data_IF_393994698156
#
_entry.id   IF_393994698156
#
_cell.length_a   1.000
_cell.length_b   1.000
_cell.length_c   1.000
_cell.angle_alpha   90.00
_cell.angle_beta   90.00
_cell.angle_gamma   90.00
#
_symmetry.space_group_name_H-M   'P 1'
#
loop_
_entity.id
_entity.type
_entity.pdbx_description
1 polymer ?
#
# COMPACT_ATOMS: atom_id res chain seq x y z
N UNK A 1 7.90 -33.90 -67.61
CA UNK A 1 8.87 -32.70 -66.57
C UNK A 1 7.74 -31.92 -65.59
N UNK A 2 7.76 -32.74 -63.97
CA UNK A 2 6.64 -32.36 -63.28
C UNK A 2 7.34 -30.79 -62.36
N UNK A 3 7.13 -30.06 -62.20
CA UNK A 3 8.10 -28.96 -61.74
C UNK A 3 7.13 -29.30 -60.20
N UNK A 4 8.37 -29.51 -59.30
CA UNK A 4 8.16 -29.55 -57.67
C UNK A 4 7.96 -28.26 -57.17
N UNK A 5 7.25 -27.13 -57.01
CA UNK A 5 7.10 -26.19 -56.43
C UNK A 5 7.23 -26.23 -54.40
N UNK A 6 8.31 -26.11 -54.30
CA UNK A 6 9.00 -25.57 -52.26
C UNK A 6 8.47 -24.92 -52.42
N UNK A 7 7.22 -24.73 -51.21
CA UNK A 7 6.45 -23.45 -50.47
C UNK A 7 7.29 -23.39 -48.82
N UNK A 8 8.35 -22.48 -48.62
CA UNK A 8 8.96 -22.13 -47.38
C UNK A 8 7.76 -21.34 -46.66
N UNK A 9 7.62 -21.84 -45.48
CA UNK A 9 6.47 -21.61 -44.37
C UNK A 9 8.08 -20.82 -43.47
N UNK A 10 7.72 -19.37 -43.18
CA UNK A 10 8.89 -18.69 -42.01
C UNK A 10 7.47 -18.39 -41.15
N UNK A 11 8.18 -19.53 -40.25
CA UNK A 11 7.26 -19.36 -38.92
C UNK A 11 7.74 -18.06 -38.00
N UNK A 12 6.69 -17.11 -38.16
CA UNK A 12 7.37 -15.76 -37.40
C UNK A 12 6.71 -15.90 -36.02
N UNK A 13 7.83 -16.51 -35.02
CA UNK A 13 7.55 -16.15 -33.66
C UNK A 13 7.89 -14.87 -33.42
N UNK A 14 6.20 -14.44 -33.09
CA UNK A 14 6.61 -12.73 -32.63
C UNK A 14 6.84 -13.00 -30.97
N UNK A 15 7.81 -12.76 -30.82
CA UNK A 15 8.47 -12.55 -29.62
C UNK A 15 7.68 -11.26 -29.04
N UNK A 16 6.75 -11.64 -27.93
CA UNK A 16 6.20 -10.57 -26.89
C UNK A 16 7.30 -10.07 -26.18
N UNK A 17 7.53 -9.00 -26.12
CA UNK A 17 8.50 -8.52 -25.22
C UNK A 17 7.55 -8.45 -23.96
N UNK A 18 7.66 -9.35 -22.97
CA UNK A 18 6.59 -8.52 -21.71
C UNK A 18 7.55 -8.01 -20.85
N UNK A 19 7.07 -6.50 -20.99
CA UNK A 19 7.80 -5.58 -20.33
C UNK A 19 7.93 -5.74 -19.14
N UNK A 20 9.25 -5.88 -18.84
CA UNK A 20 9.39 -6.22 -17.30
C UNK A 20 9.70 -5.02 -16.97
N UNK A 21 8.72 -4.30 -16.09
CA UNK A 21 8.24 -3.32 -15.18
C UNK A 21 9.56 -3.28 -14.62
N UNK A 22 10.28 -2.09 -14.94
CA UNK A 22 12.07 -1.81 -14.59
C UNK A 22 12.14 -1.56 -12.79
N UNK A 23 13.05 -2.35 -12.60
CA UNK A 23 13.37 -2.25 -11.00
C UNK A 23 13.61 -0.94 -10.77
N UNK A 24 12.87 -0.27 -9.77
CA UNK A 24 12.52 1.15 -9.24
C UNK A 24 13.82 1.01 -8.08
N UNK A 25 15.33 1.75 -8.40
CA UNK A 25 16.08 1.82 -7.26
C UNK A 25 16.26 2.19 -5.55
N UNK A 26 16.64 1.81 -4.73
CA UNK A 26 16.19 1.97 -3.50
C UNK A 26 16.20 3.32 -2.97
N UNK A 27 16.80 4.27 -3.65
CA UNK A 27 16.59 5.82 -3.29
C UNK A 27 15.42 6.28 -3.78
N UNK A 28 15.16 5.98 -4.66
CA UNK A 28 13.94 6.56 -5.29
C UNK A 28 12.60 5.73 -4.60
N UNK A 29 12.64 4.49 -4.42
CA UNK A 29 11.42 3.86 -3.38
C UNK A 29 11.94 4.57 -2.48
N UNK A 30 12.53 5.00 -1.45
CA UNK A 30 12.59 5.55 -0.07
C UNK A 30 12.03 6.69 0.03
N UNK A 31 12.25 7.78 -1.38
CA UNK A 31 11.72 9.23 -1.49
C UNK A 31 10.27 8.82 -1.74
N UNK A 32 9.93 8.16 -2.56
CA UNK A 32 8.60 8.07 -2.73
C UNK A 32 7.36 7.89 -1.48
N UNK A 33 8.20 6.17 -0.93
CA UNK A 33 7.84 6.08 0.34
C UNK A 33 7.50 6.63 1.38
N UNK A 34 8.20 7.82 1.87
CA UNK A 34 8.69 8.73 2.50
C UNK A 34 7.59 9.97 2.24
N UNK A 35 7.02 10.17 1.09
CA UNK A 35 6.12 11.24 0.86
C UNK A 35 4.58 11.31 1.25
N UNK A 36 4.30 10.14 1.42
CA UNK A 36 2.74 9.96 2.53
C UNK A 36 3.43 10.30 3.56
N UNK A 37 4.07 10.85 4.28
CA UNK A 37 4.41 11.41 5.79
C UNK A 37 4.06 13.06 5.08
N UNK A 38 3.58 13.45 6.86
CA UNK A 38 4.42 14.87 6.93
C UNK A 38 5.52 15.41 6.30
N UNK A 39 5.19 16.56 6.11
CA UNK A 39 6.85 16.85 5.29
C UNK A 39 7.87 17.38 6.34
N UNK A 40 7.99 17.53 7.73
CA UNK A 40 8.61 17.60 8.18
C UNK A 40 8.97 16.30 9.25
N UNK A 41 8.39 14.88 8.76
CA UNK A 41 8.57 13.23 8.94
C UNK A 41 9.41 13.12 8.53
N UNK A 42 9.56 13.45 6.92
CA UNK A 42 9.65 12.41 5.55
C UNK A 42 11.18 11.97 6.53
N UNK A 43 12.26 12.99 6.05
CA UNK A 43 13.66 12.78 6.30
C UNK A 43 13.97 11.42 7.95
N UNK A 44 13.10 11.64 8.81
CA UNK A 44 13.39 10.76 9.75
C UNK A 44 12.29 9.26 9.95
N UNK A 45 11.67 9.14 8.84
CA UNK A 45 10.76 8.06 8.61
C UNK A 45 11.49 6.56 8.33
N UNK A 46 11.12 5.43 9.39
CA UNK A 46 11.71 4.18 8.77
C UNK A 46 10.52 3.72 7.17
N UNK A 47 11.37 2.94 6.25
CA UNK A 47 10.97 2.50 5.03
C UNK A 47 11.34 1.12 4.88
N UNK A 48 10.53 0.23 4.46
CA UNK A 48 10.62 -0.89 3.97
C UNK A 48 10.05 -0.94 2.24
N UNK A 49 10.80 -1.37 1.42
CA UNK A 49 10.48 -1.79 -0.08
C UNK A 49 10.45 -2.63 -0.44
N UNK A 50 10.83 -2.85 -1.72
CA UNK A 50 10.55 -4.14 -2.28
C UNK A 50 11.95 -4.45 -3.54
N UNK A 51 12.63 -5.33 -3.14
CA UNK A 51 13.60 -5.96 -4.01
C UNK A 51 13.39 -6.36 -5.19
N UNK A 52 14.53 -6.95 -6.24
CA UNK A 52 14.35 -6.94 -7.20
C UNK A 52 13.28 -8.11 -7.71
N UNK A 53 13.11 -9.46 -6.46
CA UNK A 53 12.25 -9.92 -6.71
C UNK A 53 10.73 -10.45 -6.13
N UNK A 54 10.60 -8.46 -5.86
CA UNK A 54 9.15 -8.31 -5.18
C UNK A 54 8.66 -8.50 -3.75
N UNK A 55 10.01 -9.03 -3.21
CA UNK A 55 9.71 -9.27 -1.66
C UNK A 55 10.42 -7.87 -0.98
N UNK A 56 9.37 -7.79 0.14
CA UNK A 56 9.66 -6.74 1.08
C UNK A 56 10.85 -6.59 2.00
N UNK A 57 11.74 -5.58 2.26
CA UNK A 57 12.83 -5.47 2.54
C UNK A 57 13.11 -4.28 3.05
N UNK A 58 13.67 -4.15 4.24
CA UNK A 58 14.22 -2.69 4.75
C UNK A 58 15.40 -1.80 4.10
N UNK A 59 14.91 -1.04 3.64
CA UNK A 59 15.68 -0.15 2.93
C UNK A 59 16.50 1.32 3.83
N UNK A 60 15.55 1.74 4.80
CA UNK A 60 15.72 2.72 6.09
C UNK A 60 15.61 2.80 6.93
N UNK A 61 15.86 2.61 8.30
CA UNK A 61 15.97 2.34 9.41
C UNK A 61 14.84 3.32 10.46
N UNK A 62 14.92 4.63 9.70
CA UNK A 62 14.37 5.56 10.31
C UNK A 62 14.72 6.01 11.97
N UNK A 63 14.10 7.10 12.18
CA UNK A 63 14.11 7.39 13.94
C UNK A 63 13.28 8.11 14.70
N UNK A 64 12.47 8.54 13.55
CA UNK A 64 11.04 8.75 14.22
C UNK A 64 9.43 7.69 14.72
N UNK A 65 8.43 7.90 14.47
CA UNK A 65 7.44 7.32 15.21
C UNK A 65 7.02 6.41 13.87
N UNK A 66 7.10 6.88 12.61
CA UNK A 66 6.50 6.59 11.16
C UNK A 66 7.36 5.18 10.74
N UNK A 67 6.85 4.77 9.79
CA UNK A 67 7.08 3.02 9.05
C UNK A 67 6.55 3.50 7.82
N UNK A 68 7.26 3.59 6.79
CA UNK A 68 6.52 3.85 5.48
C UNK A 68 7.11 2.78 4.44
N UNK A 69 6.11 2.05 4.05
CA UNK A 69 6.15 1.23 2.68
C UNK A 69 5.72 1.93 1.36
N UNK A 70 6.99 1.11 0.44
CA UNK A 70 7.05 1.82 -0.92
C UNK A 70 6.25 1.10 -1.78
N UNK A 71 5.82 1.73 -2.65
CA UNK A 71 4.99 0.89 -3.91
C UNK A 71 5.07 -0.67 -4.07
N UNK A 72 4.25 -1.07 -4.18
CA UNK A 72 4.21 -2.61 -4.74
C UNK A 72 4.44 -2.62 -6.12
N UNK A 73 5.27 -3.39 -6.65
CA UNK A 73 5.53 -3.61 -8.30
C UNK A 73 4.43 -4.20 -8.53
N UNK A 74 4.05 -5.34 -7.87
CA UNK A 74 3.12 -6.35 -7.86
C UNK A 74 1.61 -5.52 -8.77
N UNK A 75 1.56 -4.12 -7.82
CA UNK A 75 -0.31 -3.76 -7.93
C UNK A 75 -0.48 -2.83 -8.88
N UNK A 76 -1.07 -2.39 -9.32
CA UNK A 76 -1.63 -1.56 -10.51
C UNK A 76 -1.58 -0.35 -9.71
N UNK A 77 -1.16 1.15 -10.47
CA UNK A 77 -0.99 2.23 -9.99
C UNK A 77 -0.27 2.64 -8.72
N UNK A 78 0.07 3.98 -8.20
CA UNK A 78 1.24 4.26 -7.21
C UNK A 78 0.10 4.12 -5.85
N UNK A 79 0.91 3.37 -4.81
CA UNK A 79 0.08 3.64 -3.56
C UNK A 79 1.65 2.67 -2.80
N UNK A 80 1.56 4.54 -2.18
CA UNK A 80 3.11 4.26 -0.69
C UNK A 80 1.95 4.87 0.44
N UNK A 81 2.35 4.43 1.71
CA UNK A 81 1.74 4.09 2.93
C UNK A 81 3.10 5.11 3.91
N UNK A 82 2.57 5.66 5.44
CA UNK A 82 3.26 5.36 6.36
C UNK A 82 2.25 5.17 7.60
N UNK A 83 2.36 4.77 8.51
CA UNK A 83 2.32 4.23 9.63
C UNK A 83 2.28 4.78 10.93
N UNK A 84 1.90 4.75 12.17
CA UNK A 84 2.41 4.98 13.68
C UNK A 84 3.34 3.66 13.48
N UNK A 85 4.60 3.48 14.24
CA UNK A 85 5.02 2.13 14.46
C UNK A 85 4.34 1.30 15.36
N UNK A 86 3.39 1.92 16.45
CA UNK A 86 2.60 1.09 16.97
C UNK A 86 1.66 0.47 16.15
N UNK A 87 1.25 0.47 15.28
CA UNK A 87 0.50 -0.62 14.28
C UNK A 87 1.28 -1.60 13.28
N UNK A 88 2.75 -1.15 13.42
CA UNK A 88 3.68 -2.25 12.69
C UNK A 88 2.89 -3.58 13.31
N UNK A 89 2.88 -4.27 14.45
CA UNK A 89 2.84 -5.67 14.48
C UNK A 89 1.97 -6.21 13.90
N UNK A 90 0.40 -5.12 13.73
CA UNK A 90 -0.65 -5.45 12.72
C UNK A 90 -0.51 -5.59 11.22
N UNK A 91 0.62 -4.59 11.03
CA UNK A 91 0.46 -4.46 9.56
C UNK A 91 1.57 -5.11 8.83
N UNK A 92 2.90 -5.77 9.80
CA UNK A 92 4.22 -6.36 9.16
C UNK A 92 3.36 -7.89 9.02
N UNK A 93 2.35 -8.79 10.06
CA UNK A 93 1.86 -9.74 10.18
C UNK A 93 1.08 -10.03 8.89
N UNK A 94 0.30 -8.56 7.88
CA UNK A 94 -0.16 -8.65 7.10
C UNK A 94 0.70 -8.92 5.80
N UNK A 95 1.37 -8.47 6.03
CA UNK A 95 2.83 -8.59 4.59
C UNK A 95 3.69 -9.48 4.76
N UNK A 96 3.53 -10.79 5.85
CA UNK A 96 4.08 -11.92 6.07
C UNK A 96 2.88 -12.93 5.56
N UNK A 97 1.86 -12.78 5.79
CA UNK A 97 0.61 -13.67 5.39
C UNK A 97 0.52 -13.81 3.53
N UNK A 98 0.56 -12.31 2.99
CA UNK A 98 0.57 -11.91 1.59
C UNK A 98 1.83 -12.82 1.26
N UNK A 99 3.05 -12.43 1.89
CA UNK A 99 3.96 -13.23 1.74
C UNK A 99 3.86 -15.04 1.55
N UNK A 100 3.06 -15.61 2.18
CA UNK A 100 3.17 -16.89 2.46
C UNK A 100 2.09 -17.21 1.38
N UNK A 101 1.44 -16.10 0.34
CA UNK A 101 0.72 -16.58 -0.54
C UNK A 101 -0.99 -16.62 -0.15
N UNK A 102 -1.55 -16.25 1.14
CA UNK A 102 -2.58 -15.92 1.83
C UNK A 102 -3.59 -14.47 0.95
N UNK A 103 -4.67 -15.18 0.82
CA UNK A 103 -5.44 -13.91 -0.22
C UNK A 103 -5.61 -13.17 1.09
N UNK A 104 -6.48 -12.03 0.61
CA UNK A 104 -6.79 -11.39 1.37
C UNK A 104 -8.19 -11.07 2.31
N UNK A 105 -8.83 -12.36 1.95
CA UNK A 105 -10.12 -12.67 2.99
C UNK A 105 -9.52 -13.82 4.42
N UNK A 106 -8.55 -14.56 3.89
CA UNK A 106 -7.57 -15.92 4.67
C UNK A 106 -7.09 -14.79 5.63
N UNK A 107 -6.44 -13.55 5.15
CA UNK A 107 -5.05 -12.11 5.47
C UNK A 107 -6.01 -11.64 6.93
N UNK A 108 -7.06 -11.40 6.24
CA UNK A 108 -8.30 -10.87 7.47
C UNK A 108 -9.11 -11.72 8.25
N UNK A 109 -9.35 -13.05 7.91
CA UNK A 109 -9.44 -14.04 9.37
C UNK A 109 -8.20 -14.87 10.25
N UNK A 110 -7.06 -15.00 9.96
CA UNK A 110 -6.51 -14.81 10.41
C UNK A 110 -5.65 -14.05 11.50
N UNK A 111 -5.19 -12.80 10.91
CA UNK A 111 -5.39 -11.37 11.72
C UNK A 111 -6.45 -11.46 12.76
N UNK A 112 -7.40 -11.27 12.37
CA UNK A 112 -8.90 -11.58 13.52
C UNK A 112 -8.59 -12.43 14.35
N UNK A 113 -8.33 -13.59 14.25
CA UNK A 113 -8.14 -14.75 15.10
C UNK A 113 -6.98 -14.50 16.07
N UNK A 114 -5.61 -13.99 15.41
CA UNK A 114 -4.63 -13.99 16.37
C UNK A 114 -4.64 -12.54 17.63
N UNK A 115 -5.63 -11.49 16.81
CA UNK A 115 -5.82 -10.46 17.27
C UNK A 115 -7.15 -10.90 18.73
N UNK A 116 -7.42 -11.08 18.58
CA UNK A 116 -8.69 -12.00 19.58
C UNK A 116 -8.17 -13.16 20.45
N UNK A 117 -7.18 -14.08 19.97
CA UNK A 117 -6.41 -14.61 21.15
C UNK A 117 -4.72 -13.71 21.83
N UNK A 118 -4.97 -12.72 21.06
CA UNK A 118 -4.43 -11.94 22.01
C UNK A 118 -2.47 -12.14 21.39
N UNK A 119 -2.56 -13.13 20.19
CA UNK A 119 -0.95 -12.99 19.69
C UNK A 119 -0.68 -11.91 18.59
N UNK A 120 -1.78 -11.07 18.60
CA UNK A 120 -1.67 -10.02 17.60
C UNK A 120 -1.73 -8.65 17.96
N UNK A 121 -1.10 -7.84 18.30
CA UNK A 121 -1.17 -6.62 19.16
C UNK A 121 -1.99 -5.62 18.17
N UNK A 122 -2.59 -5.35 18.73
CA UNK A 122 -3.35 -3.80 17.99
C UNK A 122 -2.83 -2.76 18.79
N UNK A 123 -2.95 -1.45 18.56
CA UNK A 123 -2.90 0.04 19.05
C UNK A 123 -3.48 0.29 20.19
N UNK A 124 -2.55 0.60 21.19
CA UNK A 124 -3.39 0.73 22.58
C UNK A 124 -3.88 2.39 22.44
N UNK A 125 -4.01 3.19 21.63
CA UNK A 125 -4.20 4.38 20.85
C UNK A 125 -4.59 4.52 19.75
N UNK A 126 -5.25 5.95 19.70
CA UNK A 126 -5.49 5.98 18.19
C UNK A 126 -4.50 5.85 17.24
N UNK A 127 -4.20 5.11 15.98
CA UNK A 127 -2.79 4.96 14.86
C UNK A 127 -3.20 5.62 14.18
N UNK A 128 -2.44 6.46 13.66
CA UNK A 128 -2.85 7.12 12.08
C UNK A 128 -1.97 6.48 10.94
N UNK A 129 -2.62 6.19 9.98
CA UNK A 129 -2.23 6.08 8.70
C UNK A 129 -2.48 6.98 7.36
N UNK A 130 -1.10 7.31 7.15
CA UNK A 130 -1.51 8.36 5.95
C UNK A 130 -1.15 7.23 4.01
N UNK A 131 -2.07 7.18 3.47
CA UNK A 131 -2.01 6.39 2.28
C UNK A 131 -2.11 7.33 0.60
N UNK A 132 -1.03 7.78 0.13
CA UNK A 132 -0.63 8.80 -1.32
C UNK A 132 -0.95 7.48 -2.08
N UNK A 133 -1.89 8.39 -2.93
CA UNK A 133 -2.05 6.89 -4.36
C UNK A 133 -2.45 8.01 -5.37
N UNK A 134 -1.86 7.23 -6.52
CA UNK A 134 -1.80 8.07 -7.88
C UNK A 134 -1.53 7.27 -9.27
N UNK A 135 -1.38 7.87 -10.65
CA UNK A 135 -1.64 7.40 -11.57
C UNK A 135 0.12 6.80 -11.92
N UNK A 136 -0.11 5.69 -12.34
CA UNK A 136 1.79 5.18 -13.18
C UNK A 136 2.27 6.66 -14.37
N UNK A 137 1.47 7.21 -14.66
CA UNK A 137 1.81 8.39 -16.27
C UNK A 137 2.09 9.13 -15.03
N UNK A 138 1.66 9.78 -13.98
CA UNK A 138 2.17 10.85 -13.17
C UNK A 138 3.34 11.00 -12.65
N UNK A 139 3.91 9.51 -12.47
CA UNK A 139 5.37 9.34 -11.72
C UNK A 139 6.30 9.56 -12.71
N UNK A 140 7.08 10.19 -12.03
CA UNK A 140 8.28 10.09 -12.86
C UNK A 140 9.45 9.69 -12.34
N UNK A 141 9.97 8.16 -12.69
CA UNK A 141 10.26 6.97 -12.36
C UNK A 141 11.71 7.10 -11.77
N UNK A 142 12.45 8.32 -12.59
CA UNK A 142 13.90 8.84 -12.26
C UNK A 142 14.20 9.46 -11.32
N UNK A 143 13.50 10.20 -11.04
CA UNK A 143 13.10 11.47 -9.29
C UNK A 143 11.90 11.02 -8.42
N UNK A 144 11.29 9.96 -8.63
CA UNK A 144 10.04 9.63 -7.44
C UNK A 144 9.25 10.47 -7.21
N UNK A 145 9.35 11.86 -8.29
CA UNK A 145 7.99 12.64 -7.67
C UNK A 145 6.79 12.43 -8.16
N UNK A 146 5.76 11.76 -8.00
CA UNK A 146 3.85 11.86 -8.13
C UNK A 146 3.42 13.20 -8.17
N UNK A 147 2.81 13.70 -9.17
CA UNK A 147 2.64 14.68 -9.44
C UNK A 147 0.77 14.12 -9.08
N UNK A 148 -0.32 14.97 -9.29
CA UNK A 148 -1.72 15.29 -8.75
C UNK A 148 -1.63 13.50 -7.55
N UNK A 149 -0.98 13.61 -6.60
CA UNK A 149 -1.11 12.70 -6.07
C UNK A 149 -2.22 12.51 -4.91
N UNK A 150 -3.03 12.21 -4.31
CA UNK A 150 -4.37 11.86 -3.88
C UNK A 150 -3.85 11.33 -2.18
N UNK A 151 -3.84 11.82 -1.32
CA UNK A 151 -4.01 11.54 0.41
C UNK A 151 -5.11 11.20 1.07
N UNK A 152 -5.08 10.15 1.31
CA UNK A 152 -6.02 9.51 3.01
C UNK A 152 -5.66 9.36 3.81
N UNK A 153 -6.31 9.56 4.82
CA UNK A 153 -6.12 9.07 5.97
C UNK A 153 -6.78 8.07 6.83
N UNK A 154 -6.45 7.34 7.96
CA UNK A 154 -7.02 5.94 8.23
C UNK A 154 -6.29 5.93 9.62
N UNK A 155 -7.50 6.15 10.29
CA UNK A 155 -6.88 6.28 11.65
C UNK A 155 -7.81 5.02 12.56
N UNK A 156 -7.01 4.21 12.71
CA UNK A 156 -7.09 2.96 13.51
C UNK A 156 -7.76 3.27 15.04
N UNK A 157 -8.97 2.58 15.59
CA UNK A 157 -9.16 2.51 16.61
C UNK A 157 -9.96 1.33 17.20
N UNK A 158 -9.62 0.55 18.00
CA UNK A 158 -9.77 -0.65 17.57
C UNK A 158 -10.84 -0.73 18.80
N UNK A 159 -11.88 -1.50 17.97
CA UNK A 159 -13.65 -2.02 18.72
C UNK A 159 -14.02 -0.42 18.74
N UNK A 160 -14.05 0.32 18.21
CA UNK A 160 -14.55 1.55 18.42
C UNK A 160 -16.00 1.14 17.41
N UNK A 161 -17.29 2.16 17.88
CA UNK A 161 -18.38 1.92 17.67
C UNK A 161 -18.99 3.01 16.60
N UNK A 162 -19.86 2.68 15.84
CA UNK A 162 -21.26 3.83 15.38
C UNK A 162 -21.53 4.88 16.68
N UNK A 163 -21.87 4.37 17.70
CA UNK A 163 -22.51 4.34 18.91
C UNK A 163 -21.68 5.49 19.70
N UNK A 164 -20.52 4.89 19.78
CA UNK A 164 -19.70 5.89 20.81
C UNK A 164 -18.84 7.02 19.92
N UNK A 165 -18.41 6.61 18.35
CA UNK A 165 -18.13 8.07 17.94
C UNK A 165 -19.17 9.29 17.29
N UNK A 166 -20.23 8.81 17.23
CA UNK A 166 -21.10 9.44 16.54
C UNK A 166 -20.49 9.40 15.24
N UNK A 167 -19.83 8.51 14.67
CA UNK A 167 -19.55 8.53 12.82
C UNK A 167 -20.47 7.39 12.46
N UNK A 168 -20.88 7.92 10.90
CA UNK A 168 -21.42 7.04 10.61
C UNK A 168 -20.64 5.98 9.68
N UNK A 169 -21.55 4.88 9.44
CA UNK A 169 -20.76 3.35 8.77
C UNK A 169 -20.43 3.67 7.45
N UNK A 170 -20.46 4.85 7.13
CA UNK A 170 -20.27 4.92 5.61
C UNK A 170 -20.18 6.72 5.43
N UNK A 171 -19.68 6.80 4.02
CA UNK A 171 -19.63 8.47 3.91
C UNK A 171 -21.15 8.54 3.40
N UNK A 172 -21.41 10.17 3.68
CA UNK A 172 -22.31 10.46 3.44
C UNK A 172 -22.23 12.06 2.17
N UNK A 173 -21.37 12.50 2.27
CA UNK A 173 -20.46 13.45 1.21
C UNK A 173 -19.15 13.36 1.41
N UNK A 174 -18.59 13.42 -0.30
CA UNK A 174 -17.50 13.67 0.02
C UNK A 174 -16.45 14.30 1.04
N UNK A 175 -15.16 13.81 1.17
CA UNK A 175 -14.79 14.40 2.46
C UNK A 175 -14.78 13.99 3.84
N UNK A 176 -16.02 13.48 3.71
CA UNK A 176 -17.13 13.34 4.72
C UNK A 176 -15.94 12.02 5.86
N UNK A 177 -15.53 12.02 6.98
CA UNK A 177 -15.33 10.97 8.24
C UNK A 177 -16.11 9.85 8.12
N UNK A 178 -15.80 8.47 8.32
CA UNK A 178 -16.74 7.71 8.51
C UNK A 178 -16.22 6.32 9.25
N UNK A 179 -16.76 5.68 10.08
CA UNK A 179 -15.93 4.45 10.73
C UNK A 179 -16.25 2.97 9.75
N UNK A 180 -14.86 2.68 8.97
CA UNK A 180 -15.28 1.12 8.75
C UNK A 180 -15.15 0.28 9.85
N UNK A 181 -15.62 -1.09 9.48
CA UNK A 181 -15.60 -2.04 10.33
C UNK A 181 -16.38 -2.09 11.89
N UNK A 182 -17.37 -1.19 11.62
CA UNK A 182 -17.43 -1.07 13.97
C UNK A 182 -17.47 -1.91 14.18
N UNK A 183 -16.73 -1.65 16.03
CA UNK A 183 -16.74 -2.74 16.60
C UNK A 183 -16.20 -4.36 16.42
N UNK A 184 -15.26 -3.93 15.43
CA UNK A 184 -14.13 -4.86 14.99
C UNK A 184 -12.88 -4.31 15.57
N UNK A 185 -11.89 -5.34 15.97
CA UNK A 185 -10.30 -4.90 16.03
C UNK A 185 -9.95 -4.21 14.95
N UNK A 186 -10.42 -4.02 14.06
CA UNK A 186 -9.98 -3.21 12.59
C UNK A 186 -10.43 -2.04 12.68
N UNK A 187 -11.53 -1.48 13.14
CA UNK A 187 -12.42 -0.88 13.31
C UNK A 187 -11.58 0.67 12.66
N UNK A 188 -11.73 2.03 12.35
CA UNK A 188 -11.16 2.72 11.30
C UNK A 188 -11.53 4.10 10.85
N UNK A 189 -11.17 4.74 11.09
CA UNK A 189 -11.68 6.55 10.58
C UNK A 189 -11.50 6.62 9.72
N UNK A 190 -12.05 6.14 8.19
CA UNK A 190 -11.55 6.84 6.89
C UNK A 190 -11.50 8.57 6.36
N UNK A 191 -11.00 9.00 6.01
CA UNK A 191 -10.70 10.28 5.44
C UNK A 191 -10.10 10.46 4.60
N UNK A 192 -11.29 10.90 3.14
CA UNK A 192 -10.41 10.83 2.00
C UNK A 192 -10.82 12.25 1.23
N UNK A 193 -10.09 13.73 1.71
CA UNK A 193 -10.48 14.76 1.32
C UNK A 193 -10.64 14.87 0.38
N UNK A 194 -11.66 15.87 -0.45
CA UNK A 194 -11.94 16.57 -1.48
C UNK A 194 -10.30 17.26 -2.21
N UNK A 195 -10.12 16.56 -3.90
CA UNK A 195 -9.41 17.46 -4.49
C UNK A 195 -9.40 18.81 -4.27
N UNK A 196 -8.10 19.69 -4.07
CA UNK A 196 -8.03 20.39 -3.85
C UNK A 196 -8.86 21.65 -5.45
N UNK A 197 -9.14 21.39 -6.00
CA UNK A 197 -9.77 21.82 -7.49
C UNK A 197 -10.81 20.34 -8.24
N UNK A 198 -11.96 20.76 -7.98
CA UNK A 198 -13.15 20.20 -8.25
C UNK A 198 -13.34 20.55 -9.57
#
# INVERSE_FOLDING_TARGET
>A
MKKVLFTLAILNLSFYAIGQKEYISEEIQIKMASMAAPEEDREAVRVYGYDRQGKTVLMKEGTNNLVCIADDPNMSGISVSCYNKKLDPFMSRGRELKAQGKDMMETRAIRKQEVESGNLKMPDAPSMTYVLTGKEANLNRETGELKDGKLRYVIYIPYATTQETGLPNKPHAPGMPWLMDPGTHRAHIMITPVDKNP
#
